data_IF_267165709117
#
_entry.id   IF_267165709117
#
_cell.length_a   1.000
_cell.length_b   1.000
_cell.length_c   1.000
_cell.angle_alpha   90.00
_cell.angle_beta   90.00
_cell.angle_gamma   90.00
#
_symmetry.space_group_name_H-M   'P 1'
#
loop_
_entity.id
_entity.type
_entity.pdbx_description
1 polymer ?
#
# COMPACT_ATOMS: atom_id res chain seq x y z
N UNK A 1 -15.87 -4.65 -56.18
CA UNK A 1 -15.18 -3.65 -54.72
C UNK A 1 -16.14 -3.46 -53.44
N UNK A 2 -16.87 -3.87 -53.66
CA UNK A 2 -17.79 -3.57 -52.29
C UNK A 2 -17.65 -4.95 -51.23
N UNK A 3 -17.33 -6.15 -51.55
CA UNK A 3 -17.11 -7.27 -51.22
C UNK A 3 -15.67 -7.50 -50.32
N UNK A 4 -14.86 -6.86 -51.82
CA UNK A 4 -13.39 -6.44 -50.71
C UNK A 4 -13.46 -5.39 -49.28
N UNK A 5 -13.95 -4.39 -49.62
CA UNK A 5 -13.96 -3.51 -48.81
C UNK A 5 -15.19 -4.34 -47.78
N UNK A 6 -15.92 -5.08 -47.96
CA UNK A 6 -16.46 -6.25 -46.30
C UNK A 6 -15.13 -6.55 -45.74
N UNK A 7 -14.43 -7.59 -46.50
CA UNK A 7 -13.42 -8.48 -45.81
C UNK A 7 -12.01 -7.34 -45.14
N UNK A 8 -12.15 -6.12 -45.67
CA UNK A 8 -10.72 -5.57 -45.40
C UNK A 8 -11.75 -4.97 -43.83
N UNK A 9 -12.53 -4.40 -43.78
CA UNK A 9 -13.54 -4.11 -42.60
C UNK A 9 -13.22 -4.91 -41.54
N UNK A 10 -13.52 -6.56 -41.85
CA UNK A 10 -13.65 -7.26 -40.87
C UNK A 10 -12.49 -7.85 -39.83
N UNK A 11 -11.16 -7.80 -41.09
CA UNK A 11 -9.77 -8.08 -40.48
C UNK A 11 -9.96 -6.89 -39.89
N UNK A 12 -9.74 -5.69 -39.86
CA UNK A 12 -9.23 -4.34 -39.00
C UNK A 12 -10.29 -4.80 -37.90
N UNK A 13 -11.61 -4.83 -37.79
CA UNK A 13 -12.41 -5.28 -36.40
C UNK A 13 -11.95 -6.40 -35.64
N UNK A 14 -11.12 -7.67 -35.89
CA UNK A 14 -10.35 -8.43 -35.37
C UNK A 14 -8.82 -8.29 -35.09
N UNK A 15 -8.03 -7.07 -35.05
CA UNK A 15 -6.68 -6.66 -34.81
C UNK A 15 -6.70 -5.47 -33.12
N UNK A 16 -7.81 -5.45 -32.63
CA UNK A 16 -8.28 -4.44 -31.40
C UNK A 16 -8.36 -5.79 -30.23
N UNK A 17 -8.50 -6.49 -29.97
CA UNK A 17 -8.55 -7.55 -28.74
C UNK A 17 -7.53 -8.26 -28.39
N UNK A 18 -6.30 -7.61 -28.39
CA UNK A 18 -5.03 -7.93 -27.70
C UNK A 18 -4.24 -7.22 -27.09
N UNK A 19 -4.98 -6.22 -26.06
CA UNK A 19 -4.45 -5.96 -24.65
C UNK A 19 -4.88 -6.84 -23.48
N UNK A 20 -4.73 -8.18 -23.56
CA UNK A 20 -5.15 -8.02 -22.40
C UNK A 20 -3.68 -8.14 -20.75
N UNK A 21 -4.51 -6.80 -19.70
CA UNK A 21 -3.78 -6.68 -19.45
C UNK A 21 -3.51 -8.12 -18.29
N UNK A 22 -2.89 -8.57 -18.09
CA UNK A 22 -2.50 -9.87 -17.04
C UNK A 22 -2.24 -9.37 -15.75
N UNK A 23 -3.36 -9.00 -14.51
CA UNK A 23 -3.19 -9.19 -13.09
C UNK A 23 -1.98 -9.82 -12.61
N UNK A 24 -1.11 -9.67 -12.54
CA UNK A 24 -0.04 -10.42 -11.43
C UNK A 24 -0.55 -10.09 -10.09
N UNK A 25 -0.74 -11.11 -9.25
CA UNK A 25 -1.06 -11.41 -8.00
C UNK A 25 0.30 -10.78 -7.46
N UNK A 26 0.65 -10.24 -6.41
CA UNK A 26 1.46 -9.57 -5.66
C UNK A 26 2.40 -11.24 -4.60
N UNK A 27 1.32 -12.00 -4.55
CA UNK A 27 1.44 -13.59 -4.12
C UNK A 27 2.54 -14.26 -4.87
N UNK A 28 2.31 -13.89 -6.49
CA UNK A 28 3.32 -14.89 -7.42
C UNK A 28 4.50 -13.84 -7.82
N UNK A 29 4.78 -12.65 -7.19
CA UNK A 29 6.28 -11.91 -7.34
C UNK A 29 6.90 -12.31 -6.14
N UNK A 30 6.25 -12.55 -4.90
CA UNK A 30 7.04 -13.02 -4.06
C UNK A 30 8.15 -14.16 -4.19
N UNK A 31 9.40 -13.76 -3.85
CA UNK A 31 10.62 -14.55 -3.69
C UNK A 31 10.68 -14.90 -2.47
N UNK A 32 9.95 -14.35 -1.32
CA UNK A 32 10.49 -14.56 -0.33
C UNK A 32 9.16 -15.16 0.69
N UNK A 33 9.70 -15.22 2.16
CA UNK A 33 8.68 -15.43 3.15
C UNK A 33 9.32 -14.75 4.60
N UNK A 34 8.26 -14.42 5.46
CA UNK A 34 8.28 -13.70 6.64
C UNK A 34 8.58 -14.49 7.76
N UNK A 35 9.49 -14.68 8.22
CA UNK A 35 9.58 -15.66 9.58
C UNK A 35 9.23 -14.61 10.45
N UNK A 36 9.44 -13.48 10.65
CA UNK A 36 8.55 -12.02 12.13
C UNK A 36 8.57 -11.04 11.45
N UNK A 37 7.37 -10.38 12.25
CA UNK A 37 7.15 -9.24 11.91
C UNK A 37 7.21 -8.67 13.29
N UNK A 38 8.08 -7.65 13.55
CA UNK A 38 8.51 -6.94 15.14
C UNK A 38 7.32 -5.83 14.33
N UNK A 39 6.81 -4.95 15.84
CA UNK A 39 6.25 -3.61 15.48
C UNK A 39 6.85 -3.13 16.88
N UNK A 40 6.52 -1.69 16.33
CA UNK A 40 6.51 -0.66 17.98
C UNK A 40 5.16 0.30 17.57
N UNK A 41 5.10 1.03 18.77
CA UNK A 41 3.93 1.66 18.95
C UNK A 41 2.45 0.99 18.47
N UNK A 42 2.21 1.92 17.22
CA UNK A 42 1.25 2.15 16.63
C UNK A 42 -0.15 0.81 16.21
N UNK A 43 -0.13 0.39 17.62
CA UNK A 43 -0.95 -1.05 17.60
C UNK A 43 -1.88 -1.71 16.22
N UNK A 44 -2.83 -0.69 16.03
CA UNK A 44 -3.96 -0.83 15.06
C UNK A 44 -3.11 -0.90 13.68
N UNK A 45 -2.58 0.61 13.49
CA UNK A 45 -1.84 0.46 12.18
C UNK A 45 -1.12 -1.14 11.46
N UNK A 46 -0.15 -0.88 12.72
CA UNK A 46 1.00 -2.00 12.99
C UNK A 46 0.51 -3.67 12.57
N UNK A 47 -1.20 -3.49 13.16
CA UNK A 47 -1.67 -4.97 12.95
C UNK A 47 -2.45 -5.11 11.27
N UNK A 48 -2.60 -3.95 10.72
CA UNK A 48 -2.98 -4.01 9.55
C UNK A 48 -2.24 -4.70 8.92
N UNK A 49 -1.04 -3.36 8.78
CA UNK A 49 0.11 -4.06 7.94
C UNK A 49 0.62 -5.57 8.34
N UNK A 50 1.02 -5.77 9.02
CA UNK A 50 1.19 -7.11 9.72
C UNK A 50 0.31 -8.11 8.86
N UNK A 51 -0.86 -8.18 8.86
CA UNK A 51 -1.96 -9.15 8.05
C UNK A 51 -1.75 -9.00 6.73
N UNK A 52 -1.20 -7.68 6.04
CA UNK A 52 -1.62 -7.44 4.73
C UNK A 52 -0.40 -8.02 4.01
N UNK A 53 1.02 -7.87 5.31
CA UNK A 53 2.30 -8.48 4.61
C UNK A 53 2.36 -9.90 4.62
N UNK A 54 1.52 -10.57 5.63
CA UNK A 54 1.37 -11.88 5.82
C UNK A 54 0.41 -12.62 4.89
N UNK A 55 -0.99 -12.08 4.48
CA UNK A 55 -1.69 -12.59 3.20
C UNK A 55 -0.94 -12.97 2.25
N UNK A 56 -1.12 -13.82 1.63
CA UNK A 56 -0.47 -14.37 0.19
C UNK A 56 1.01 -14.95 0.42
N UNK A 57 1.64 -15.35 1.68
CA UNK A 57 2.67 -15.59 1.78
C UNK A 57 3.02 -17.63 1.40
N UNK A 58 3.88 -17.62 0.22
CA UNK A 58 3.83 -18.75 0.07
C UNK A 58 5.32 -19.08 0.83
N UNK A 59 5.31 -20.05 1.39
CA UNK A 59 6.25 -21.15 2.38
C UNK A 59 7.48 -21.02 1.31
N UNK A 60 8.25 -20.29 0.88
CA UNK A 60 9.06 -20.23 0.45
C UNK A 60 10.52 -20.40 1.39
N UNK A 61 11.37 -21.54 1.99
CA UNK A 61 11.88 -21.80 2.91
C UNK A 61 13.81 -21.32 2.82
N UNK A 62 13.73 -21.09 1.83
CA UNK A 62 15.16 -20.07 1.24
C UNK A 62 15.50 -18.98 0.92
N UNK A 63 14.69 -17.57 1.44
CA UNK A 63 14.53 -16.51 1.35
C UNK A 63 13.94 -16.04 2.58
N UNK A 64 14.15 -16.39 4.08
CA UNK A 64 13.27 -15.98 5.13
C UNK A 64 13.97 -14.72 5.60
N UNK A 65 12.86 -13.87 5.78
CA UNK A 65 12.87 -12.20 6.31
C UNK A 65 12.51 -12.37 7.80
N UNK A 66 13.16 -11.36 8.08
CA UNK A 66 12.30 -10.55 9.36
C UNK A 66 12.54 -9.13 9.43
N UNK A 67 11.02 -8.54 9.56
CA UNK A 67 10.56 -7.15 9.08
C UNK A 67 10.39 -6.61 10.67
N UNK A 68 10.90 -5.04 10.44
CA UNK A 68 10.66 -4.54 12.12
C UNK A 68 10.14 -3.79 11.17
N UNK A 69 8.60 -2.76 11.87
CA UNK A 69 8.13 -2.03 11.48
C UNK A 69 7.65 -0.81 12.75
N UNK A 70 8.22 0.49 11.90
CA UNK A 70 8.22 1.61 12.92
C UNK A 70 7.26 2.61 12.48
N UNK A 71 6.22 2.91 13.24
CA UNK A 71 4.60 3.20 12.86
C UNK A 71 4.66 5.01 13.51
N UNK A 72 4.75 5.93 12.99
CA UNK A 72 4.32 7.41 13.23
C UNK A 72 3.04 7.73 12.64
N UNK A 73 1.94 8.20 13.86
CA UNK A 73 0.94 9.12 13.14
C UNK A 73 0.65 10.39 13.30
N UNK A 74 0.83 11.52 12.45
CA UNK A 74 0.78 12.89 12.96
C UNK A 74 -0.26 13.66 12.43
N UNK A 75 -1.20 14.26 13.41
CA UNK A 75 -2.36 15.10 13.01
C UNK A 75 -1.86 16.14 12.79
N UNK A 76 -2.41 17.46 11.93
CA UNK A 76 -2.43 18.97 12.27
C UNK A 76 -3.40 19.77 11.24
N UNK A 77 -2.99 21.05 11.48
CA UNK A 77 -4.33 21.63 11.68
C UNK A 77 -4.05 22.29 9.68
N UNK A 78 -4.99 22.04 8.99
CA UNK A 78 -5.05 21.80 7.44
C UNK A 78 -5.52 23.12 7.36
N UNK A 79 -6.94 23.63 7.35
CA UNK A 79 -7.21 25.21 7.58
C UNK A 79 -8.46 25.71 8.47
N UNK A 80 -8.43 26.90 8.27
CA UNK A 80 -9.55 27.75 9.30
C UNK A 80 -9.97 28.28 7.85
N UNK A 81 -11.58 28.49 8.93
CA UNK A 81 -12.30 29.53 8.26
C UNK A 81 -11.96 30.99 8.69
N UNK A 82 -12.68 31.80 8.48
CA UNK A 82 -12.31 33.90 8.60
C UNK A 82 -13.05 34.02 10.11
N UNK A 83 -13.49 32.85 10.69
CA UNK A 83 -13.63 33.34 12.53
C UNK A 83 -12.29 32.33 12.58
N UNK A 84 -11.70 32.04 12.50
CA UNK A 84 -9.94 30.92 13.32
C UNK A 84 -10.80 29.82 13.63
N UNK A 85 -11.57 29.18 13.14
CA UNK A 85 -12.38 28.17 13.46
C UNK A 85 -12.14 27.07 12.76
N UNK A 86 -11.14 25.89 13.14
CA UNK A 86 -10.59 24.55 12.60
C UNK A 86 -11.67 24.13 11.42
N UNK A 87 -11.10 23.71 10.16
CA UNK A 87 -12.47 23.54 9.01
C UNK A 87 -11.93 21.80 8.69
N UNK A 88 -10.65 21.96 8.41
CA UNK A 88 -9.87 20.81 8.08
C UNK A 88 -8.83 20.23 8.63
N UNK A 89 -8.58 18.78 9.06
CA UNK A 89 -7.24 18.40 9.87
C UNK A 89 -7.06 17.54 8.40
N UNK A 90 -5.28 17.34 7.95
CA UNK A 90 -4.42 16.40 7.77
C UNK A 90 -3.72 15.71 8.46
N UNK A 91 -4.07 15.18 8.25
CA UNK A 91 -3.65 13.57 8.79
C UNK A 91 -2.18 12.31 8.02
N UNK A 92 -1.07 12.24 8.58
CA UNK A 92 -0.33 11.75 8.01
C UNK A 92 0.49 10.69 8.38
N UNK A 93 1.23 9.15 7.94
CA UNK A 93 1.24 8.06 8.82
C UNK A 93 2.41 8.02 7.57
N UNK A 94 3.52 7.66 8.47
CA UNK A 94 4.93 7.25 8.26
C UNK A 94 5.21 6.14 8.94
N UNK A 95 5.90 5.32 7.92
CA UNK A 95 6.28 3.91 8.58
C UNK A 95 7.65 3.46 7.98
N UNK A 96 8.43 3.57 8.72
CA UNK A 96 9.71 2.87 8.56
C UNK A 96 9.89 1.35 8.36
N UNK A 97 10.33 0.90 7.54
CA UNK A 97 10.75 -0.77 7.62
C UNK A 97 12.08 -0.69 7.39
N UNK A 98 12.52 -1.75 8.47
CA UNK A 98 13.63 -2.44 8.52
C UNK A 98 13.57 -4.24 8.34
N UNK A 99 14.38 -4.17 7.30
CA UNK A 99 14.33 -6.24 7.28
C UNK A 99 15.64 -6.60 6.95
N UNK A 100 16.01 -7.68 7.33
CA UNK A 100 16.81 -8.66 7.41
C UNK A 100 16.72 -10.33 6.74
N UNK A 101 17.67 -10.58 5.94
CA UNK A 101 17.50 -12.14 5.77
C UNK A 101 18.41 -12.69 7.02
N UNK A 102 17.36 -13.90 7.42
CA UNK A 102 17.89 -14.63 8.41
C UNK A 102 19.44 -14.94 8.17
N UNK A 103 19.65 -15.46 7.17
CA UNK A 103 21.00 -16.22 7.24
C UNK A 103 21.89 -14.88 6.58
N UNK A 104 21.90 -13.56 6.63
CA UNK A 104 22.60 -12.90 6.34
C UNK A 104 22.47 -11.24 7.41
N UNK A 105 24.13 -11.50 7.51
CA UNK A 105 24.18 -9.65 8.61
C UNK A 105 24.04 -8.60 8.37
N UNK A 106 23.34 -8.60 6.67
CA UNK A 106 22.83 -7.32 6.52
C UNK A 106 21.58 -6.87 6.78
N UNK A 107 21.65 -5.68 7.11
CA UNK A 107 19.91 -5.18 7.21
C UNK A 107 20.04 -3.97 6.25
N UNK A 108 18.65 -4.30 5.55
CA UNK A 108 18.01 -2.72 4.93
C UNK A 108 16.97 -2.31 5.46
N UNK A 109 16.87 -0.34 5.00
CA UNK A 109 15.67 0.14 5.56
C UNK A 109 14.85 0.60 4.50
N UNK A 110 13.54 1.50 4.63
CA UNK A 110 13.18 2.07 4.13
C UNK A 110 11.86 2.76 4.63
N UNK A 111 11.80 4.13 4.03
CA UNK A 111 10.33 4.85 4.60
C UNK A 111 9.28 4.88 3.56
N UNK A 112 8.18 4.97 3.75
CA UNK A 112 7.22 4.69 3.71
C UNK A 112 5.72 6.00 3.96
N UNK A 113 5.24 7.12 3.51
CA UNK A 113 4.63 7.95 3.51
C UNK A 113 2.85 8.15 2.89
N UNK A 114 2.34 8.24 4.12
CA UNK A 114 1.13 8.40 3.63
C UNK A 114 0.13 9.66 3.86
N UNK A 115 -0.17 10.91 2.99
CA UNK A 115 -0.69 11.73 3.73
C UNK A 115 -2.35 12.14 2.72
N UNK A 116 -3.30 12.15 3.93
CA UNK A 116 -4.94 12.67 3.56
C UNK A 116 -5.49 13.69 4.32
N UNK A 117 -6.36 14.32 3.84
CA UNK A 117 -7.22 15.47 4.77
C UNK A 117 -8.21 14.69 4.97
N UNK A 118 -9.22 15.31 6.62
CA UNK A 118 -10.47 15.34 6.43
C UNK A 118 -11.05 16.10 7.07
N UNK A 119 -12.31 16.67 6.85
CA UNK A 119 -13.22 17.92 6.78
C UNK A 119 -13.88 17.42 8.19
N UNK A 120 -14.24 18.90 9.27
CA UNK A 120 -14.98 18.74 10.34
C UNK A 120 -16.06 19.12 10.01
N UNK A 121 -17.11 18.32 10.60
CA UNK A 121 -17.96 18.18 10.74
C UNK A 121 -18.81 18.95 11.63
N UNK A 122 -20.28 19.57 11.47
CA UNK A 122 -20.99 20.29 13.16
C UNK A 122 -21.55 18.65 14.17
N UNK A 123 -21.20 17.53 13.19
CA UNK A 123 -21.83 15.93 14.39
C UNK A 123 -20.17 15.61 14.82
N UNK A 124 -19.48 15.83 15.65
CA UNK A 124 -18.40 15.24 16.47
C UNK A 124 -18.15 13.77 16.09
N UNK A 125 -19.33 12.75 16.05
CA UNK A 125 -19.46 11.92 15.55
C UNK A 125 -19.00 10.96 13.91
N UNK A 126 -19.46 12.25 13.64
CA UNK A 126 -19.34 12.21 11.77
C UNK A 126 -17.52 12.64 11.57
N UNK A 127 -17.22 13.69 12.03
CA UNK A 127 -15.40 14.02 12.24
C UNK A 127 -14.78 12.73 12.43
N UNK A 128 -15.14 12.30 13.83
CA UNK A 128 -14.32 10.91 14.02
C UNK A 128 -14.47 9.81 13.27
N UNK A 129 -15.39 9.38 12.79
CA UNK A 129 -15.57 8.47 11.95
C UNK A 129 -14.79 8.54 10.11
N UNK A 130 -14.73 9.61 9.97
CA UNK A 130 -13.98 10.77 8.68
C UNK A 130 -12.28 10.19 9.00
N UNK A 131 -12.14 10.43 9.82
CA UNK A 131 -10.72 10.48 10.44
C UNK A 131 -10.23 8.56 10.70
N UNK A 132 -11.06 8.16 11.08
CA UNK A 132 -11.13 6.44 11.26
C UNK A 132 -10.77 6.29 9.97
N UNK A 133 -12.17 6.37 8.97
CA UNK A 133 -12.02 5.66 7.70
C UNK A 133 -10.58 6.50 6.99
N UNK A 134 -9.87 7.63 6.90
CA UNK A 134 -8.80 7.82 6.17
C UNK A 134 -7.86 7.25 7.31
N UNK A 135 -7.58 6.86 8.36
CA UNK A 135 -7.05 6.24 8.73
C UNK A 135 -6.57 4.75 7.87
N UNK A 136 -7.88 4.36 7.68
CA UNK A 136 -7.89 3.13 7.63
C UNK A 136 -7.31 2.78 5.46
N UNK A 137 -7.67 3.95 4.71
CA UNK A 137 -7.42 3.87 3.77
C UNK A 137 -5.89 4.23 3.63
N UNK A 138 -5.13 5.07 4.26
CA UNK A 138 -3.58 5.76 4.28
C UNK A 138 -2.70 4.32 4.46
N UNK A 139 -3.49 3.64 5.91
CA UNK A 139 -2.62 2.09 6.11
C UNK A 139 -3.04 0.97 5.02
N UNK A 140 -4.47 0.71 4.52
CA UNK A 140 -4.30 0.24 3.82
C UNK A 140 -2.95 0.45 1.97
N UNK A 141 -3.43 1.73 1.70
CA UNK A 141 -2.59 2.38 0.42
C UNK A 141 -1.26 1.60 1.07
N UNK A 142 -0.16 2.10 2.15
CA UNK A 142 1.23 1.55 3.21
C UNK A 142 1.47 0.34 2.65
N UNK A 143 0.29 -0.38 3.17
CA UNK A 143 0.14 -2.04 3.47
C UNK A 143 0.53 -2.06 1.82
N UNK A 144 -0.14 -1.74 1.31
CA UNK A 144 0.74 -2.26 -0.49
C UNK A 144 1.57 -1.98 -0.69
N UNK A 145 2.21 -0.44 -0.77
CA UNK A 145 3.47 0.14 -0.96
C UNK A 145 4.95 -0.59 -0.51
N UNK A 146 4.12 -1.03 0.76
CA UNK A 146 5.30 -1.86 1.74
C UNK A 146 5.74 -3.10 0.74
N UNK A 147 4.72 -3.61 0.74
CA UNK A 147 4.52 -5.09 -0.07
C UNK A 147 5.32 -4.84 -1.41
N UNK A 148 5.08 -3.91 -2.20
CA UNK A 148 5.75 -3.37 -3.44
C UNK A 148 6.86 -3.56 -3.70
N UNK A 149 7.82 -2.36 -2.50
CA UNK A 149 8.69 -2.07 -2.13
C UNK A 149 9.61 -3.54 -1.87
N UNK A 150 9.29 -4.64 -1.19
CA UNK A 150 9.77 -5.56 -0.64
C UNK A 150 10.13 -6.63 -1.46
N UNK A 151 9.33 -6.73 -2.58
CA UNK A 151 9.02 -7.51 -3.48
C UNK A 151 10.08 -6.68 -4.83
N UNK A 152 10.36 -5.91 -4.96
CA UNK A 152 11.26 -4.98 -5.66
C UNK A 152 12.78 -5.14 -5.00
N UNK A 153 13.44 -4.93 -3.98
CA UNK A 153 14.19 -5.06 -3.06
C UNK A 153 14.63 -6.37 -3.00
N UNK A 154 14.18 -7.07 -2.75
CA UNK A 154 14.36 -8.37 -2.89
C UNK A 154 14.61 -9.49 -4.06
N UNK A 155 13.78 -9.28 -4.82
CA UNK A 155 13.59 -9.02 -5.95
C UNK A 155 15.01 -9.19 -6.97
N UNK A 156 15.38 -7.97 -7.07
CA UNK A 156 16.47 -7.14 -7.23
C UNK A 156 17.96 -7.71 -6.93
N UNK A 157 17.94 -8.62 -6.61
CA UNK A 157 18.97 -9.51 -6.14
C UNK A 157 19.01 -11.02 -6.75
#
# INVERSE_FOLDING_TARGET
>A
MKKIIFIASFIFLSLTTACGFKVVKHSELKNFDIAEIITTEEKRINYKIKNKLLSGSKKNVNNLIRIYLDSNKNKKIKEKNIKNEITKYQLSITIRVKYEKINEKNSNSFTVTKKGDYSISKQYSQTLNEENNLIELLTDNLGNEILDELILRLNAV
#
